data_IF_509117081648
#
_entry.id   IF_509117081648
#
_cell.length_a   1.000
_cell.length_b   1.000
_cell.length_c   1.000
_cell.angle_alpha   90.00
_cell.angle_beta   90.00
_cell.angle_gamma   90.00
#
_symmetry.space_group_name_H-M   'P 1'
#
loop_
_entity.id
_entity.type
_entity.pdbx_description
1 polymer ?
#
# COMPACT_ATOMS: atom_id res chain seq x y z
N UNK A 1 -43.97 -21.88 -13.71
CA UNK A 1 -44.54 -20.33 -12.61
C UNK A 1 -42.99 -19.85 -12.41
N UNK A 2 -42.86 -18.88 -12.40
CA UNK A 2 -41.52 -18.00 -13.11
C UNK A 2 -42.21 -16.61 -11.53
N UNK A 3 -41.20 -16.28 -11.53
CA UNK A 3 -40.79 -15.14 -10.70
C UNK A 3 -42.14 -14.80 -8.82
N UNK A 4 -41.64 -14.42 -8.05
CA UNK A 4 -42.41 -13.14 -6.69
C UNK A 4 -41.58 -12.75 -5.96
N UNK A 5 -40.06 -13.80 -5.46
CA UNK A 5 -39.49 -13.29 -4.42
C UNK A 5 -37.69 -12.26 -5.09
N UNK A 6 -38.02 -11.92 -6.37
CA UNK A 6 -36.70 -11.16 -6.52
C UNK A 6 -37.20 -9.67 -6.46
N UNK A 7 -38.56 -9.28 -5.40
CA UNK A 7 -39.07 -7.61 -6.14
C UNK A 7 -39.33 -7.14 -4.19
N UNK A 8 -38.29 -7.83 -3.52
CA UNK A 8 -38.47 -6.61 -2.19
C UNK A 8 -37.40 -6.53 -1.39
N UNK A 9 -36.19 -6.45 -2.37
CA UNK A 9 -34.84 -6.38 -1.68
C UNK A 9 -34.03 -4.88 -2.70
N UNK A 10 -35.30 -4.60 -3.38
CA UNK A 10 -34.20 -3.71 -4.70
C UNK A 10 -35.13 -2.14 -4.31
N UNK A 11 -36.09 -1.80 -3.57
CA UNK A 11 -36.52 -0.60 -3.15
C UNK A 11 -36.17 0.19 -2.00
N UNK A 12 -34.81 -0.76 -1.34
CA UNK A 12 -34.43 0.63 0.52
C UNK A 12 -32.85 0.80 -0.22
N UNK A 13 -31.86 0.08 -1.56
CA UNK A 13 -30.22 -0.04 -1.71
C UNK A 13 -30.61 0.74 -2.92
N UNK A 14 -31.80 1.17 -3.42
CA UNK A 14 -31.27 2.22 -5.32
C UNK A 14 -31.68 3.85 -5.17
N UNK A 15 -32.71 4.46 -4.06
CA UNK A 15 -32.59 5.55 -3.57
C UNK A 15 -31.27 6.46 -3.20
N UNK A 16 -30.24 5.60 -3.20
CA UNK A 16 -28.93 6.60 -2.75
C UNK A 16 -28.64 6.55 -4.44
N UNK A 17 -28.79 5.99 -5.22
CA UNK A 17 -28.11 6.56 -6.63
C UNK A 17 -28.59 7.64 -7.33
N UNK A 18 -27.63 8.15 -6.90
CA UNK A 18 -28.04 9.97 -8.05
C UNK A 18 -28.02 9.63 -9.29
N UNK A 19 -29.36 9.45 -9.94
CA UNK A 19 -29.70 10.00 -11.41
C UNK A 19 -29.25 10.92 -10.91
N UNK A 20 -28.11 11.57 -11.72
CA UNK A 20 -28.29 13.20 -11.89
C UNK A 20 -29.15 13.05 -13.21
N UNK A 21 -30.15 13.83 -13.37
CA UNK A 21 -30.86 13.90 -14.87
C UNK A 21 -29.54 14.24 -15.79
N UNK A 22 -29.13 14.25 -16.06
CA UNK A 22 -28.45 15.18 -17.43
C UNK A 22 -28.69 16.05 -17.18
N UNK A 23 -27.41 17.12 -16.23
CA UNK A 23 -27.55 18.56 -16.23
C UNK A 23 -27.47 18.99 -17.62
N UNK A 24 -28.26 19.50 -18.01
CA UNK A 24 -27.48 20.77 -19.28
C UNK A 24 -26.84 22.05 -18.47
N UNK A 25 -25.77 21.31 -18.58
CA UNK A 25 -24.41 22.33 -18.20
C UNK A 25 -24.86 24.17 -19.29
N UNK A 26 -25.29 25.04 -18.34
CA UNK A 26 -25.16 26.80 -18.25
C UNK A 26 -23.78 25.63 -18.39
N UNK A 27 -22.42 26.16 -18.94
CA UNK A 27 -21.26 26.42 -19.03
C UNK A 27 -21.20 27.54 -18.31
N UNK A 28 -20.63 27.28 -16.80
CA UNK A 28 -20.14 28.72 -16.17
C UNK A 28 -18.72 28.25 -16.79
N UNK A 29 -17.54 29.82 -16.74
CA UNK A 29 -16.60 29.79 -17.35
C UNK A 29 -15.82 28.79 -16.15
N UNK A 30 -16.00 28.17 -15.03
CA UNK A 30 -15.48 27.45 -14.07
C UNK A 30 -15.00 25.85 -14.07
N UNK A 31 -14.10 25.70 -13.88
CA UNK A 31 -14.20 23.79 -14.14
C UNK A 31 -14.09 23.29 -12.39
N UNK A 32 -14.85 24.14 -11.78
CA UNK A 32 -15.36 23.33 -10.12
C UNK A 32 -16.77 23.59 -10.23
N UNK A 33 -17.69 22.63 -9.69
CA UNK A 33 -19.22 23.01 -9.51
C UNK A 33 -18.79 22.75 -8.15
N UNK A 34 -20.38 23.78 -7.53
CA UNK A 34 -20.93 22.76 -5.98
C UNK A 34 -22.01 22.86 -6.25
N UNK A 35 -22.87 21.44 -6.56
CA UNK A 35 -24.17 21.37 -6.79
C UNK A 35 -25.22 21.99 -5.93
N UNK A 36 -24.80 22.22 -4.60
CA UNK A 36 -25.14 22.31 -3.51
C UNK A 36 -25.62 24.30 -3.95
N UNK A 37 -24.75 24.88 -4.28
CA UNK A 37 -24.93 26.35 -4.48
C UNK A 37 -25.53 26.48 -6.09
N UNK A 38 -25.51 25.30 -6.57
CA UNK A 38 -25.60 25.26 -8.34
C UNK A 38 -24.43 26.38 -8.59
N UNK A 39 -23.30 26.44 -8.34
CA UNK A 39 -22.03 27.63 -8.96
C UNK A 39 -21.08 26.80 -9.74
N UNK A 40 -20.38 27.48 -10.59
CA UNK A 40 -18.74 27.23 -10.93
C UNK A 40 -18.09 27.97 -10.19
N UNK A 41 -16.92 27.58 -10.35
CA UNK A 41 -15.78 28.10 -9.68
C UNK A 41 -14.12 27.81 -10.77
N UNK A 42 -13.69 29.05 -11.21
CA UNK A 42 -11.88 28.80 -11.33
C UNK A 42 -11.13 27.94 -10.70
N UNK A 43 -11.13 27.67 -9.53
CA UNK A 43 -10.46 26.87 -8.73
C UNK A 43 -11.09 26.00 -7.53
N UNK A 44 -10.50 25.12 -6.98
CA UNK A 44 -10.99 24.40 -6.09
C UNK A 44 -11.03 25.61 -4.96
N UNK A 45 -10.00 26.25 -4.50
CA UNK A 45 -9.80 27.21 -3.43
C UNK A 45 -11.13 28.31 -3.24
N UNK A 46 -11.45 28.46 -4.51
CA UNK A 46 -12.74 29.69 -4.25
C UNK A 46 -13.49 28.81 -3.94
N UNK A 47 -14.30 27.53 -4.38
CA UNK A 47 -15.35 26.46 -4.01
C UNK A 47 -15.13 26.36 -2.74
N UNK A 48 -13.98 26.05 -2.18
CA UNK A 48 -13.67 25.42 -0.52
C UNK A 48 -14.23 26.46 0.59
N UNK A 49 -13.88 27.73 -0.07
CA UNK A 49 -14.17 29.22 0.70
C UNK A 49 -15.51 29.20 1.18
N UNK A 50 -16.46 29.09 -0.27
CA UNK A 50 -17.67 29.19 0.01
C UNK A 50 -18.58 27.68 0.33
N UNK A 51 -17.97 26.75 0.59
CA UNK A 51 -18.66 25.33 0.77
C UNK A 51 -19.00 25.70 2.40
N UNK A 52 -19.76 24.28 2.37
CA UNK A 52 -20.23 23.54 4.31
C UNK A 52 -19.99 22.59 4.16
N UNK A 53 -19.81 22.11 5.61
CA UNK A 53 -19.79 20.91 5.92
C UNK A 53 -20.85 19.76 5.36
N UNK A 54 -20.25 18.67 4.38
CA UNK A 54 -20.72 17.47 3.84
C UNK A 54 -21.20 18.19 2.26
N UNK A 55 -20.25 19.37 1.75
CA UNK A 55 -20.16 19.54 0.56
C UNK A 55 -19.71 18.66 -0.39
N UNK A 56 -20.02 18.44 -1.62
CA UNK A 56 -18.79 17.62 -2.48
C UNK A 56 -19.07 18.62 -3.85
N UNK A 57 -18.20 18.97 -4.46
CA UNK A 57 -16.82 20.02 -5.49
C UNK A 57 -17.04 18.78 -6.39
N UNK A 58 -17.40 19.08 -7.67
CA UNK A 58 -16.76 18.23 -8.98
C UNK A 58 -16.03 18.92 -9.84
N UNK A 59 -15.26 18.58 -9.99
CA UNK A 59 -14.10 18.58 -10.54
C UNK A 59 -13.70 18.07 -12.07
N UNK A 60 -14.25 18.96 -13.15
CA UNK A 60 -14.58 18.94 -14.16
C UNK A 60 -13.07 19.30 -15.26
N UNK A 61 -12.42 18.35 -16.07
CA UNK A 61 -11.51 18.58 -17.04
C UNK A 61 -10.31 19.00 -15.59
N UNK A 62 -9.26 20.40 -16.70
CA UNK A 62 -7.89 20.48 -16.19
C UNK A 62 -8.63 21.78 -15.10
N UNK A 63 -7.71 21.94 -13.71
CA UNK A 63 -7.84 23.06 -12.34
C UNK A 63 -6.24 23.46 -11.96
N UNK A 64 -5.89 24.48 -12.73
CA UNK A 64 -4.03 24.63 -11.94
C UNK A 64 -5.25 25.33 -10.88
N UNK A 65 -3.58 25.03 -10.18
CA UNK A 65 -3.15 25.64 -8.33
C UNK A 65 -3.34 24.75 -7.48
N UNK A 66 -3.07 24.84 -6.10
CA UNK A 66 -2.66 23.51 -5.05
C UNK A 66 -3.92 24.11 -4.28
N UNK A 67 -4.31 23.11 -4.11
CA UNK A 67 -5.56 22.77 -3.24
C UNK A 67 -5.61 23.33 -1.47
N UNK A 68 -5.73 23.97 -0.86
CA UNK A 68 -5.71 24.18 0.99
C UNK A 68 -7.21 23.51 1.43
N UNK A 69 -7.18 22.25 2.04
CA UNK A 69 -8.42 22.13 2.83
C UNK A 69 -8.35 22.88 3.90
N UNK A 70 -7.49 23.50 4.51
CA UNK A 70 -8.20 24.43 5.39
C UNK A 70 -8.84 25.50 5.53
N UNK A 71 -9.30 26.28 4.14
CA UNK A 71 -10.32 26.96 3.89
C UNK A 71 -11.67 25.89 3.68
N UNK A 72 -12.30 25.30 3.73
CA UNK A 72 -13.35 24.60 3.77
C UNK A 72 -13.48 24.85 5.67
N UNK A 73 -15.01 25.15 5.73
CA UNK A 73 -15.55 25.65 6.96
C UNK A 73 -15.67 23.87 8.18
N UNK A 74 -15.58 22.99 7.36
CA UNK A 74 -16.10 21.03 7.94
C UNK A 74 -15.96 20.31 6.52
N UNK A 75 -16.33 19.20 6.70
CA UNK A 75 -15.91 18.20 6.25
C UNK A 75 -16.42 18.30 4.39
N UNK A 76 -15.66 17.54 3.65
CA UNK A 76 -16.30 18.27 1.99
C UNK A 76 -15.48 16.86 1.21
N UNK A 77 -16.35 16.78 0.25
CA UNK A 77 -15.76 15.84 -0.75
C UNK A 77 -15.41 17.07 -2.41
N UNK A 78 -14.45 16.32 -2.26
CA UNK A 78 -13.63 16.46 -3.80
C UNK A 78 -13.60 15.44 -5.20
N UNK A 79 -14.73 15.62 -6.15
CA UNK A 79 -14.91 14.33 -6.80
C UNK A 79 -14.65 15.00 -8.29
N UNK A 80 -13.39 14.17 -8.61
CA UNK A 80 -13.19 14.53 -10.29
C UNK A 80 -14.65 13.41 -11.00
N UNK A 81 -14.90 14.10 -12.41
CA UNK A 81 -15.93 13.66 -13.08
C UNK A 81 -15.64 14.20 -14.44
N UNK A 82 -15.55 12.86 -15.16
CA UNK A 82 -14.91 12.83 -16.43
C UNK A 82 -16.06 13.16 -17.05
N UNK A 83 -15.74 14.49 -17.96
CA UNK A 83 -16.71 14.76 -19.15
C UNK A 83 -16.77 14.56 -20.75
N UNK A 84 -17.44 13.85 -21.44
CA UNK A 84 -16.86 13.63 -22.79
C UNK A 84 -15.45 12.95 -22.74
N UNK A 85 -15.02 11.96 -22.05
CA UNK A 85 -13.69 11.40 -21.71
C UNK A 85 -12.72 12.68 -21.39
N UNK A 86 -12.96 13.64 -20.93
CA UNK A 86 -12.28 14.63 -20.12
C UNK A 86 -11.51 14.28 -18.97
N UNK A 87 -10.56 13.61 -18.58
CA UNK A 87 -10.46 13.48 -17.27
C UNK A 87 -10.48 14.86 -16.06
N UNK A 88 -10.67 14.46 -14.82
CA UNK A 88 -10.66 15.86 -14.00
C UNK A 88 -9.49 15.44 -13.52
N UNK A 89 -8.19 17.03 -13.73
CA UNK A 89 -7.07 17.21 -13.65
C UNK A 89 -6.68 18.23 -12.49
N UNK A 90 -6.05 17.86 -11.71
CA UNK A 90 -5.54 19.00 -10.91
C UNK A 90 -3.55 18.69 -11.17
N UNK A 91 -3.93 20.15 -11.06
CA UNK A 91 -2.14 20.87 -11.90
C UNK A 91 -1.88 21.70 -10.95
N UNK A 92 0.07 21.49 -10.31
CA UNK A 92 0.32 23.12 -9.61
C UNK A 92 1.64 22.95 -10.41
N UNK A 93 2.40 24.18 -11.01
CA UNK A 93 3.40 24.07 -11.26
C UNK A 93 4.31 25.76 -11.04
N UNK A 94 5.19 26.11 -10.11
CA UNK A 94 5.78 25.12 -9.00
C UNK A 94 5.30 24.38 -8.53
N UNK A 95 6.17 23.27 -7.28
CA UNK A 95 5.67 22.89 -6.08
C UNK A 95 5.50 24.15 -5.25
N UNK A 96 4.29 24.50 -4.59
CA UNK A 96 3.95 25.63 -3.63
C UNK A 96 5.07 25.19 -2.45
N UNK A 97 5.02 25.91 -1.44
CA UNK A 97 5.69 25.97 -0.35
C UNK A 97 5.54 25.02 0.62
N UNK A 98 4.08 25.06 0.51
CA UNK A 98 3.58 23.42 1.29
C UNK A 98 3.66 22.22 1.22
N UNK A 99 4.57 22.30 0.15
CA UNK A 99 4.90 21.03 -0.53
C UNK A 99 3.94 20.21 -1.17
N UNK A 100 2.58 20.61 -1.04
CA UNK A 100 1.84 19.02 -1.43
C UNK A 100 0.80 19.76 -2.33
N UNK A 101 0.19 19.29 -3.59
CA UNK A 101 -0.77 19.45 -5.06
C UNK A 101 -2.05 19.73 -3.77
N UNK A 102 -2.14 19.08 -3.22
CA UNK A 102 -3.48 18.82 -2.08
C UNK A 102 -2.74 18.95 -0.33
N UNK A 103 -2.94 19.95 0.43
CA UNK A 103 -3.02 19.92 1.62
C UNK A 103 -4.23 19.91 2.20
N UNK A 104 -3.75 18.58 2.99
CA UNK A 104 -5.31 18.08 3.44
C UNK A 104 -5.06 18.31 5.19
N UNK A 105 -3.58 19.00 5.37
CA UNK A 105 -3.41 19.02 7.29
C UNK A 105 -4.56 19.98 7.82
N UNK A 106 -4.92 20.82 7.21
CA UNK A 106 -6.31 21.67 7.89
C UNK A 106 -7.15 21.57 7.79
N UNK A 107 -7.62 20.58 7.58
CA UNK A 107 -9.16 19.78 7.40
C UNK A 107 -9.56 20.04 8.06
N UNK A 108 -10.90 20.57 8.74
CA UNK A 108 -11.74 20.72 9.83
C UNK A 108 -13.01 19.59 10.02
N UNK A 109 -12.78 18.56 8.97
CA UNK A 109 -13.76 17.45 9.27
C UNK A 109 -13.71 16.33 8.17
N UNK A 110 -14.41 15.50 7.93
CA UNK A 110 -14.17 14.03 7.07
C UNK A 110 -13.65 14.58 5.90
N UNK A 111 -12.84 14.44 5.23
CA UNK A 111 -12.34 14.68 3.80
C UNK A 111 -12.54 13.89 2.62
N UNK A 112 -13.10 13.41 1.82
CA UNK A 112 -12.78 12.50 0.37
C UNK A 112 -12.48 13.55 -0.82
N UNK A 113 -11.78 12.60 -1.31
CA UNK A 113 -10.87 12.98 -2.67
C UNK A 113 -11.44 11.71 -3.42
N UNK A 114 -11.73 11.60 -4.49
CA UNK A 114 -12.50 10.74 -5.31
C UNK A 114 -12.05 10.58 -7.00
N UNK A 115 -11.27 10.11 -7.72
CA UNK A 115 -11.33 10.26 -8.63
C UNK A 115 -11.00 11.27 -9.69
N UNK A 116 -9.88 11.43 -8.91
CA UNK A 116 -8.46 12.68 -9.71
C UNK A 116 -8.07 11.75 -10.35
N UNK A 117 -7.07 12.68 -11.29
CA UNK A 117 -6.29 12.39 -11.86
C UNK A 117 -4.90 13.69 -10.93
N UNK A 118 -4.22 13.86 -10.67
CA UNK A 118 -3.06 15.23 -9.64
C UNK A 118 -1.84 14.64 -10.45
N UNK A 119 -1.29 15.62 -11.43
CA UNK A 119 -0.15 16.18 -11.70
C UNK A 119 0.57 16.80 -11.26
N UNK A 120 1.67 15.83 -10.12
CA UNK A 120 2.72 16.43 -9.49
C UNK A 120 3.63 16.70 -9.77
N UNK A 121 4.37 18.42 -9.29
CA UNK A 121 5.29 18.24 -9.90
C UNK A 121 6.87 18.14 -8.79
N UNK A 122 8.11 18.16 -9.40
CA UNK A 122 9.22 17.86 -8.80
C UNK A 122 9.34 18.60 -7.54
N UNK A 123 9.68 17.85 -6.14
CA UNK A 123 9.76 18.03 -5.10
C UNK A 123 8.37 18.18 -4.29
N UNK A 124 7.93 17.77 -4.84
CA UNK A 124 6.29 17.75 -4.58
C UNK A 124 5.50 16.33 -3.25
N UNK A 125 4.33 16.79 -2.77
CA UNK A 125 3.75 15.62 -2.12
C UNK A 125 2.65 16.08 -3.03
N UNK A 126 1.76 14.48 -3.44
CA UNK A 126 0.40 14.70 -4.35
C UNK A 126 -0.71 14.84 -3.44
N UNK A 127 -1.05 14.18 -2.65
CA UNK A 127 -1.41 14.43 -1.43
C UNK A 127 -1.10 14.44 -0.07
N UNK A 128 -0.79 15.32 0.72
CA UNK A 128 -0.35 15.73 2.04
C UNK A 128 -0.98 15.98 3.20
N UNK A 129 -1.06 14.89 4.40
CA UNK A 129 -1.91 14.75 5.58
C UNK A 129 -0.79 14.91 6.68
N UNK A 130 -1.48 15.46 7.94
CA UNK A 130 -0.73 15.37 9.13
C UNK A 130 -1.36 16.06 10.02
N UNK A 131 -0.87 15.52 11.14
CA UNK A 131 -0.77 16.30 12.52
C UNK A 131 -2.46 16.49 12.97
N UNK A 132 -3.47 15.78 12.23
CA UNK A 132 -5.15 15.88 12.28
C UNK A 132 -6.07 15.49 12.95
N UNK A 133 -5.34 13.66 12.69
CA UNK A 133 -6.95 12.93 14.05
C UNK A 133 -8.12 12.85 12.84
N UNK A 134 -8.32 13.55 12.07
CA UNK A 134 -9.85 13.70 11.12
C UNK A 134 -9.50 12.47 10.35
N UNK A 135 -10.36 12.07 9.52
CA UNK A 135 -10.66 10.81 8.66
C UNK A 135 -10.39 11.54 7.22
N UNK A 136 -9.84 10.54 6.76
CA UNK A 136 -9.69 11.41 5.12
C UNK A 136 -9.59 9.71 4.52
N UNK A 137 -10.20 10.07 3.26
CA UNK A 137 -10.73 8.80 2.37
C UNK A 137 -9.87 9.46 1.16
N UNK A 138 -8.87 8.84 0.19
CA UNK A 138 -8.46 9.03 -0.86
C UNK A 138 -8.60 7.77 -1.87
N UNK A 139 -9.92 7.79 -2.67
CA UNK A 139 -9.69 7.11 -4.01
C UNK A 139 -9.89 7.17 -4.99
N UNK A 140 -9.71 6.09 -6.11
CA UNK A 140 -9.64 5.59 -7.11
C UNK A 140 -9.39 6.80 -7.74
N UNK A 141 -7.86 7.71 -6.97
CA UNK A 141 -7.22 8.72 -8.12
C UNK A 141 -5.73 8.48 -8.87
N UNK A 142 -5.58 9.29 -9.52
CA UNK A 142 -4.53 8.39 -10.25
C UNK A 142 -3.47 9.92 -10.01
N UNK A 143 -2.30 9.51 -9.50
CA UNK A 143 -1.18 10.52 -9.22
C UNK A 143 0.00 10.28 -10.30
N UNK A 144 0.23 11.17 -10.36
CA UNK A 144 1.81 10.95 -11.48
C UNK A 144 2.35 12.26 -11.69
N UNK A 145 3.55 12.37 -12.32
CA UNK A 145 4.56 12.99 -12.22
C UNK A 145 3.89 14.06 -13.13
N UNK A 146 4.14 15.28 -12.77
CA UNK A 146 3.51 16.69 -13.83
C UNK A 146 4.34 16.43 -15.29
N UNK A 147 5.65 15.90 -15.23
CA UNK A 147 6.66 15.73 -16.71
C UNK A 147 7.25 13.96 -16.05
N UNK A 148 7.62 13.50 -17.31
CA UNK A 148 8.43 12.33 -16.98
C UNK A 148 9.44 12.23 -15.81
N UNK A 149 10.28 13.28 -15.97
CA UNK A 149 11.43 13.16 -15.21
C UNK A 149 11.30 14.01 -13.68
N UNK A 150 9.99 14.44 -13.40
CA UNK A 150 9.29 15.01 -12.51
C UNK A 150 9.51 13.49 -10.73
N UNK A 151 10.31 13.76 -10.22
CA UNK A 151 10.71 12.76 -8.97
C UNK A 151 9.70 13.75 -7.51
N UNK A 152 8.58 13.08 -7.19
CA UNK A 152 7.47 13.00 -6.36
C UNK A 152 7.35 11.97 -5.27
N UNK A 153 6.58 12.73 -4.36
CA UNK A 153 5.73 11.74 -3.46
C UNK A 153 4.46 11.59 -3.46
N UNK A 154 3.74 10.50 -3.07
CA UNK A 154 2.54 9.79 -3.81
C UNK A 154 1.57 10.62 -2.76
N UNK A 155 1.14 9.61 -1.69
CA UNK A 155 0.45 10.53 -0.65
C UNK A 155 0.95 10.25 0.72
N UNK A 156 0.91 10.91 1.08
CA UNK A 156 1.56 11.28 2.86
C UNK A 156 0.29 11.40 4.16
N UNK A 157 0.62 10.48 5.08
CA UNK A 157 0.00 10.57 6.28
C UNK A 157 1.55 10.80 7.39
N UNK A 158 1.35 12.05 7.32
CA UNK A 158 2.62 12.42 8.42
C UNK A 158 2.64 12.67 9.75
N UNK A 159 2.81 12.23 10.88
CA UNK A 159 2.91 12.24 12.29
C UNK A 159 0.91 12.35 12.41
N UNK A 160 -0.01 11.85 11.37
CA UNK A 160 -0.90 11.00 11.48
C UNK A 160 -1.50 10.53 13.42
N UNK A 161 -3.12 10.51 13.80
CA UNK A 161 -3.41 10.08 14.56
C UNK A 161 -5.06 9.52 14.50
N UNK A 162 -5.39 8.86 15.42
CA UNK A 162 -7.26 8.88 15.37
C UNK A 162 -7.60 8.09 13.50
N UNK A 163 -8.48 8.95 13.17
CA UNK A 163 -9.00 8.32 11.29
C UNK A 163 -10.07 8.31 11.81
N UNK A 164 -10.47 7.19 10.90
CA UNK A 164 -10.17 6.49 9.74
C UNK A 164 -9.50 7.32 8.83
N UNK A 165 -8.21 6.40 8.23
CA UNK A 165 -7.55 6.73 7.27
C UNK A 165 -7.27 5.87 5.72
N UNK A 166 -8.19 6.20 4.68
CA UNK A 166 -8.35 5.08 3.73
C UNK A 166 -8.03 5.48 2.44
N UNK A 167 -6.84 4.84 1.67
CA UNK A 167 -6.18 4.50 0.42
C UNK A 167 -6.67 3.91 0.32
N UNK A 168 -7.68 3.79 -1.11
CA UNK A 168 -8.08 2.70 -1.72
C UNK A 168 -8.25 2.83 -3.03
N UNK A 169 -7.60 1.87 -4.03
CA UNK A 169 -7.63 1.69 -5.08
C UNK A 169 -6.81 2.97 -6.11
N UNK A 170 -6.39 3.54 -6.07
CA UNK A 170 -5.71 4.64 -6.32
C UNK A 170 -3.99 4.09 -7.17
N UNK A 171 -3.96 4.77 -8.43
CA UNK A 171 -2.90 4.78 -9.13
C UNK A 171 -1.67 5.86 -8.81
N UNK A 172 -0.70 5.05 -8.80
CA UNK A 172 0.79 6.08 -8.30
C UNK A 172 1.74 5.05 -8.86
N UNK A 173 2.15 5.98 -10.20
CA UNK A 173 3.08 5.93 -11.60
C UNK A 173 4.24 7.38 -11.79
N UNK A 174 5.22 6.48 -12.29
CA UNK A 174 6.18 7.72 -12.73
C UNK A 174 7.53 7.31 -11.79
N UNK A 175 8.59 8.52 -11.88
CA UNK A 175 9.64 8.35 -10.55
C UNK A 175 9.67 8.98 -9.32
N UNK A 176 9.26 7.97 -8.15
CA UNK A 176 9.37 8.61 -6.68
C UNK A 176 10.43 8.85 -5.90
N UNK A 177 10.22 9.93 -4.90
CA UNK A 177 11.87 10.36 -4.52
C UNK A 177 11.82 9.70 -3.08
N UNK A 178 10.58 9.48 -2.74
CA UNK A 178 10.97 8.56 -1.43
C UNK A 178 9.69 7.39 -1.21
N UNK A 179 8.34 7.79 -1.18
CA UNK A 179 6.99 6.89 -1.04
C UNK A 179 6.20 7.11 -2.28
N UNK A 180 5.69 6.41 -2.72
CA UNK A 180 4.03 6.06 -2.92
C UNK A 180 3.07 6.66 -2.40
N UNK A 181 3.34 5.81 -0.98
CA UNK A 181 2.48 5.88 0.23
C UNK A 181 3.15 5.90 1.46
N UNK A 182 3.08 6.79 2.40
CA UNK A 182 3.55 6.93 3.85
C UNK A 182 2.58 6.57 4.45
N UNK A 183 2.67 5.86 5.45
CA UNK A 183 1.83 6.09 6.51
C UNK A 183 2.93 5.66 8.26
N UNK A 184 2.79 7.56 8.35
CA UNK A 184 3.41 7.76 9.41
C UNK A 184 2.66 8.43 11.00
N UNK A 185 2.70 7.30 11.75
CA UNK A 185 1.68 7.76 12.87
C UNK A 185 2.76 8.92 14.08
N UNK A 186 1.55 9.04 14.91
CA UNK A 186 2.25 10.41 15.99
C UNK A 186 2.13 9.78 17.30
N UNK A 187 3.54 9.10 17.81
CA UNK A 187 4.08 9.08 18.95
C UNK A 187 3.33 7.98 19.72
N UNK A 188 2.47 8.34 20.97
CA UNK A 188 1.98 7.68 21.49
C UNK A 188 0.09 7.63 21.18
N UNK A 189 -0.29 7.98 20.53
CA UNK A 189 -1.73 8.77 19.93
C UNK A 189 -2.14 7.19 19.11
N UNK A 190 -2.87 6.53 19.33
CA UNK A 190 -3.64 5.33 17.96
C UNK A 190 -4.12 5.48 16.74
N UNK A 191 -3.74 5.03 15.97
CA UNK A 191 -3.77 5.86 14.46
C UNK A 191 -4.30 4.09 13.88
N UNK A 192 -6.03 4.47 12.69
CA UNK A 192 -6.53 3.49 11.99
C UNK A 192 -6.61 4.12 10.76
N UNK A 193 -5.26 3.12 10.01
CA UNK A 193 -4.95 3.30 8.74
C UNK A 193 -5.29 2.06 7.79
N UNK A 194 -6.34 2.06 6.40
CA UNK A 194 -6.26 0.94 5.73
C UNK A 194 -5.53 1.40 4.17
N UNK A 195 -4.78 0.78 3.74
CA UNK A 195 -4.05 0.99 2.30
C UNK A 195 -4.53 -0.33 1.26
N UNK A 196 -5.49 -0.19 0.63
CA UNK A 196 -6.13 -0.98 -0.01
C UNK A 196 -6.52 -1.24 -1.56
N UNK A 197 -5.69 -2.03 -2.80
CA UNK A 197 -6.45 -1.88 -4.18
C UNK A 197 -5.55 -1.01 -4.93
N UNK A 198 -4.47 -0.73 -4.28
CA UNK A 198 -4.06 0.36 -5.22
C UNK A 198 -2.65 -0.35 -5.85
N UNK A 199 -2.67 0.29 -6.81
CA UNK A 199 -1.38 -0.02 -8.09
C UNK A 199 0.02 0.88 -8.16
N UNK A 200 1.30 0.64 -7.87
CA UNK A 200 2.28 1.39 -7.55
C UNK A 200 3.03 0.69 -8.60
N UNK A 201 3.61 1.90 -9.66
CA UNK A 201 4.48 1.62 -10.92
C UNK A 201 5.97 2.26 -10.80
N UNK A 202 6.69 1.53 -10.93
CA UNK A 202 7.88 2.43 -11.71
C UNK A 202 8.95 3.23 -10.92
N UNK A 203 10.11 2.80 -10.33
CA UNK A 203 11.18 3.70 -9.61
C UNK A 203 11.11 4.50 -8.52
N UNK A 204 10.57 3.80 -8.00
CA UNK A 204 10.57 4.02 -6.20
C UNK A 204 11.47 3.35 -5.38
N UNK A 205 11.86 4.57 -4.78
CA UNK A 205 12.39 4.29 -3.44
C UNK A 205 11.80 3.02 -2.64
N UNK A 206 10.73 3.73 -2.29
CA UNK A 206 9.74 2.72 -1.22
C UNK A 206 8.29 2.44 -1.74
N UNK A 207 7.71 1.34 -2.10
CA UNK A 207 6.22 1.45 -2.25
C UNK A 207 5.58 2.18 -1.22
N UNK A 208 5.41 1.42 -0.53
CA UNK A 208 4.99 1.50 0.93
C UNK A 208 5.70 1.92 2.07
N UNK A 209 5.46 2.59 2.88
CA UNK A 209 6.34 3.16 4.01
C UNK A 209 5.41 3.38 5.07
N UNK A 210 5.29 2.56 6.43
CA UNK A 210 4.86 2.56 7.40
C UNK A 210 5.88 2.63 8.64
N UNK A 211 5.76 3.85 9.53
CA UNK A 211 6.71 4.16 10.64
C UNK A 211 5.78 4.71 11.93
N UNK A 212 6.51 4.65 13.38
CA UNK A 212 5.86 5.25 14.44
C UNK A 212 4.40 4.94 14.53
N UNK A 213 4.32 3.56 14.04
CA UNK A 213 2.40 3.16 14.56
C UNK A 213 2.88 2.28 15.89
N UNK A 214 2.38 3.86 17.31
CA UNK A 214 1.79 3.22 18.63
C UNK A 214 1.35 1.52 18.33
N UNK A 215 1.30 1.21 19.65
CA UNK A 215 0.75 0.12 20.35
C UNK A 215 -1.06 0.44 20.36
N UNK A 216 -2.38 -0.38 20.20
CA UNK A 216 -3.14 0.02 19.74
C UNK A 216 -3.47 0.49 18.77
N UNK A 217 -3.08 0.85 17.86
CA UNK A 217 -3.34 1.38 16.27
C UNK A 217 -3.63 -0.26 15.94
N UNK A 218 -4.43 0.19 14.60
CA UNK A 218 -5.38 -0.92 13.49
C UNK A 218 -4.19 0.06 12.12
N UNK A 219 -2.67 -0.94 11.63
CA UNK A 219 -2.81 -0.57 10.47
C UNK A 219 -2.66 -1.90 9.63
N UNK A 220 -3.47 -1.64 8.44
CA UNK A 220 -3.72 -2.91 6.90
C UNK A 220 -3.62 -2.71 6.04
N UNK A 221 -2.75 -3.18 5.58
CA UNK A 221 -1.96 -3.27 4.32
C UNK A 221 -2.47 -4.05 3.11
N UNK A 222 -3.45 -4.46 2.51
CA UNK A 222 -3.89 -5.41 1.16
C UNK A 222 -3.95 -5.15 0.13
N UNK A 223 -4.25 -6.28 -0.75
CA UNK A 223 -4.19 -6.09 -2.47
C UNK A 223 -4.06 -4.87 -2.99
N UNK A 224 -2.43 -4.86 -2.73
CA UNK A 224 -1.90 -3.78 -3.58
C UNK A 224 -0.77 -4.38 -4.58
N UNK A 225 -1.00 -3.77 -5.93
CA UNK A 225 -0.09 -4.06 -6.79
C UNK A 225 0.98 -3.50 -6.48
N UNK A 226 2.43 -3.70 -5.99
CA UNK A 226 3.62 -3.12 -6.39
C UNK A 226 4.14 -3.63 -7.45
N UNK A 227 4.52 -2.79 -8.66
CA UNK A 227 5.43 -3.44 -9.50
C UNK A 227 6.87 -2.67 -9.74
N UNK A 228 8.24 -2.73 -9.05
CA UNK A 228 9.38 -2.73 -9.46
C UNK A 228 9.78 -2.21 -11.33
N UNK A 229 10.46 -1.34 -11.25
CA UNK A 229 10.51 -0.82 -12.47
C UNK A 229 11.85 -1.68 -13.17
N UNK A 230 13.04 -1.42 -12.24
CA UNK A 230 14.66 -2.28 -12.93
C UNK A 230 15.60 -2.18 -11.83
N UNK A 231 16.09 -2.86 -12.01
CA UNK A 231 17.30 -3.49 -10.42
C UNK A 231 18.34 -2.64 -9.97
N UNK A 232 18.76 -2.39 -8.67
CA UNK A 232 19.26 -1.72 -8.24
C UNK A 232 19.38 -1.57 -6.58
N UNK A 233 19.32 -2.80 -5.94
CA UNK A 233 19.55 -3.10 -5.08
C UNK A 233 19.45 -2.45 -3.67
N UNK A 234 18.53 -1.36 -3.70
CA UNK A 234 18.07 -0.71 -2.57
C UNK A 234 16.56 -0.53 -2.82
N UNK A 235 15.65 -0.70 -3.48
CA UNK A 235 14.02 -0.41 -3.80
C UNK A 235 13.15 -1.01 -2.67
N UNK A 236 12.36 -0.93 -2.02
CA UNK A 236 11.47 -1.68 -1.14
C UNK A 236 9.98 -1.62 -1.34
N UNK A 237 9.71 -2.83 -1.91
CA UNK A 237 8.47 -2.63 -1.99
C UNK A 237 7.51 -2.07 -0.68
N UNK A 238 7.49 -3.13 0.53
CA UNK A 238 6.75 -2.41 1.83
C UNK A 238 7.74 -2.48 2.71
N UNK A 239 7.95 -1.10 3.50
CA UNK A 239 8.55 -0.97 4.30
C UNK A 239 8.27 -0.89 5.73
N UNK A 240 8.27 -1.37 6.75
CA UNK A 240 8.08 -1.47 8.38
C UNK A 240 9.24 -0.96 8.60
N UNK A 241 9.63 0.13 8.89
CA UNK A 241 10.31 1.16 10.22
C UNK A 241 10.28 0.36 11.75
N UNK A 242 11.21 0.53 12.10
CA UNK A 242 11.25 0.64 13.70
C UNK A 242 10.34 1.15 14.41
N UNK A 243 9.43 0.82 15.39
CA UNK A 243 8.27 0.85 16.29
C UNK A 243 7.25 1.02 15.52
N UNK A 244 6.97 0.59 14.12
CA UNK A 244 5.86 0.30 14.45
C UNK A 244 5.28 -1.49 14.25
N UNK A 245 4.14 -1.00 15.73
CA UNK A 245 2.99 -2.15 15.77
C UNK A 245 2.44 -2.61 15.43
N UNK A 246 1.94 -4.37 15.54
CA UNK A 246 0.57 -4.86 14.94
C UNK A 246 0.37 -4.39 13.79
N UNK A 247 1.25 -4.46 12.66
CA UNK A 247 1.07 -3.61 11.00
C UNK A 247 0.44 -4.92 10.34
N UNK A 248 -0.89 -5.27 9.93
CA UNK A 248 -1.25 -6.17 9.06
C UNK A 248 -0.68 -5.98 7.39
N UNK A 249 0.41 -6.99 6.89
CA UNK A 249 0.67 -6.68 5.81
C UNK A 249 -0.06 -8.43 5.14
N UNK A 250 -1.35 -7.58 4.39
CA UNK A 250 -1.61 -9.35 3.56
C UNK A 250 -2.25 -9.19 1.92
N UNK A 251 -2.37 -10.06 1.51
CA UNK A 251 -2.60 -10.20 0.22
C UNK A 251 -2.13 -9.70 -1.03
N UNK A 252 -1.17 -8.98 -0.73
CA UNK A 252 -0.33 -7.80 -2.00
C UNK A 252 0.89 -8.92 -2.80
N UNK A 253 0.10 -8.13 -3.83
CA UNK A 253 1.26 -8.91 -5.22
C UNK A 253 2.61 -7.56 -5.32
N UNK A 254 3.98 -7.85 -5.31
CA UNK A 254 5.21 -7.12 -4.85
C UNK A 254 6.35 -8.17 -5.94
N UNK A 255 6.29 -7.25 -6.68
CA UNK A 255 7.30 -8.18 -8.21
C UNK A 255 8.09 -6.84 -7.99
N UNK A 256 9.57 -7.67 -8.81
CA UNK A 256 10.86 -6.92 -9.30
C UNK A 256 11.53 -5.88 -8.23
N UNK A 257 11.55 -5.87 -6.58
CA UNK A 257 12.31 -5.04 -6.19
C UNK A 257 13.39 -5.84 -5.86
N UNK A 258 14.68 -4.91 -5.32
CA UNK A 258 15.43 -4.84 -4.35
C UNK A 258 15.18 -5.94 -3.30
N UNK A 259 13.84 -5.39 -2.25
CA UNK A 259 13.38 -5.91 -1.48
C UNK A 259 12.40 -6.07 -1.14
N UNK A 260 11.30 -7.25 -1.45
CA UNK A 260 9.66 -7.16 -1.19
C UNK A 260 9.34 -6.16 0.01
N UNK A 261 9.46 -7.44 1.27
CA UNK A 261 9.07 -6.86 2.41
C UNK A 261 10.32 -6.58 3.21
N UNK A 262 10.70 -5.64 3.60
CA UNK A 262 11.26 -5.11 5.37
C UNK A 262 10.32 -4.87 6.42
N UNK A 263 10.65 -5.92 7.65
CA UNK A 263 10.42 -5.76 8.89
C UNK A 263 11.70 -5.45 9.64
N UNK A 264 11.53 -3.77 9.47
CA UNK A 264 12.33 -3.48 10.95
C UNK A 264 11.59 -3.15 12.12
N UNK A 265 12.35 -3.79 13.23
CA UNK A 265 11.88 -3.44 14.65
C UNK A 265 10.33 -3.05 14.74
N UNK A 266 9.42 -4.10 14.50
CA UNK A 266 7.95 -3.68 14.03
C UNK A 266 7.38 -5.04 14.91
N UNK A 267 6.95 -4.86 16.06
CA UNK A 267 6.25 -6.11 17.35
C UNK A 267 4.97 -6.44 16.90
N UNK A 268 4.99 -7.52 17.03
CA UNK A 268 2.97 -8.27 16.89
C UNK A 268 2.91 -8.04 15.00
N UNK A 269 3.49 -7.54 14.44
CA UNK A 269 2.95 -7.52 12.80
C UNK A 269 3.16 -8.89 12.49
N UNK A 270 2.49 -8.69 10.92
CA UNK A 270 1.55 -9.94 10.95
C UNK A 270 1.69 -9.55 8.95
N UNK A 271 2.64 -10.93 8.62
CA UNK A 271 2.84 -11.15 6.66
C UNK A 271 2.43 -12.17 6.28
N UNK A 272 1.39 -11.76 5.78
CA UNK A 272 0.44 -12.79 5.12
C UNK A 272 -0.39 -12.87 4.38
N UNK A 273 0.04 -14.49 3.34
CA UNK A 273 -0.73 -14.20 1.86
C UNK A 273 -0.40 -13.30 0.86
N UNK A 274 0.84 -13.20 0.62
CA UNK A 274 1.46 -12.11 0.05
C UNK A 274 1.89 -12.90 -1.11
N UNK A 275 2.05 -12.45 -2.13
CA UNK A 275 2.39 -13.04 -3.46
C UNK A 275 3.86 -12.01 -3.62
N UNK A 276 5.17 -12.48 -3.69
CA UNK A 276 5.91 -11.76 -3.75
C UNK A 276 7.24 -12.06 -4.85
N UNK A 277 7.10 -11.77 -6.05
CA UNK A 277 8.32 -12.55 -7.23
C UNK A 277 9.41 -12.30 -7.91
N UNK A 278 9.98 -12.12 -8.35
CA UNK A 278 11.26 -11.78 -8.92
C UNK A 278 12.03 -10.76 -8.08
N UNK A 279 11.78 -11.02 -6.66
CA UNK A 279 12.29 -9.71 -5.92
C UNK A 279 14.13 -10.75 -5.47
N UNK A 280 14.95 -9.75 -5.25
CA UNK A 280 16.02 -9.61 -4.63
C UNK A 280 16.01 -10.29 -3.48
N UNK A 281 15.90 -9.51 -2.47
CA UNK A 281 14.76 -10.32 -1.04
C UNK A 281 13.67 -10.49 -1.42
N UNK A 282 12.98 -11.44 -0.85
CA UNK A 282 11.55 -12.04 -0.51
C UNK A 282 10.42 -11.31 0.58
N UNK A 283 11.28 -11.56 1.79
CA UNK A 283 11.27 -10.77 2.94
C UNK A 283 12.54 -10.35 3.68
N UNK A 284 12.80 -9.09 4.58
CA UNK A 284 13.94 -9.14 5.54
C UNK A 284 13.15 -8.56 6.57
N UNK A 285 14.06 -9.24 7.86
CA UNK A 285 13.33 -9.41 9.22
C UNK A 285 15.17 -8.35 9.91
N UNK A 286 14.57 -7.22 9.97
CA UNK A 286 16.01 -6.31 10.73
C UNK A 286 15.26 -6.56 12.35
N UNK A 287 15.94 -6.87 13.68
CA UNK A 287 15.45 -6.80 15.17
C UNK A 287 16.07 -5.43 15.42
N UNK A 288 16.00 -4.45 15.23
CA UNK A 288 16.68 -3.01 16.00
C UNK A 288 16.14 -3.03 16.92
N UNK A 289 15.23 -4.10 17.34
CA UNK A 289 14.37 -4.07 19.16
C UNK A 289 14.41 -5.67 19.01
N UNK A 290 14.16 -5.99 20.52
CA UNK A 290 13.99 -7.22 20.80
C UNK A 290 12.49 -7.06 20.83
N UNK A 291 11.94 -8.13 20.55
CA UNK A 291 10.35 -7.71 20.16
C UNK A 291 9.50 -8.98 21.05
N UNK A 292 8.99 -8.46 22.60
CA UNK A 292 7.98 -9.53 23.27
C UNK A 292 6.45 -9.88 22.43
N UNK A 293 6.45 -9.75 21.16
CA UNK A 293 5.84 -10.42 20.88
C UNK A 293 5.89 -10.98 19.58
N UNK A 294 5.30 -12.26 18.78
CA UNK A 294 5.60 -13.21 17.98
C UNK A 294 5.15 -12.51 16.27
N UNK A 295 6.81 -12.26 15.61
CA UNK A 295 5.92 -11.89 14.44
C UNK A 295 6.04 -12.64 13.53
N UNK A 296 4.86 -13.01 12.68
CA UNK A 296 4.22 -13.73 11.65
C UNK A 296 4.48 -13.80 10.28
N UNK A 297 4.89 -14.63 9.55
CA UNK A 297 5.08 -14.85 8.47
C UNK A 297 4.90 -16.01 7.76
N UNK A 298 3.33 -16.21 6.79
CA UNK A 298 2.53 -17.50 6.87
C UNK A 298 1.81 -17.12 5.70
N UNK A 299 1.98 -18.12 4.85
CA UNK A 299 1.07 -18.37 3.60
C UNK A 299 1.57 -17.48 2.20
N UNK A 300 2.69 -16.95 2.55
CA UNK A 300 3.07 -16.31 1.17
C UNK A 300 3.74 -17.15 0.17
N UNK A 301 3.30 -16.56 -0.96
CA UNK A 301 4.19 -17.33 -2.20
C UNK A 301 5.47 -16.20 -2.27
N UNK A 302 6.85 -16.83 -2.13
CA UNK A 302 7.96 -15.94 -2.58
C UNK A 302 8.75 -16.84 -3.91
N UNK A 303 8.46 -16.27 -4.85
CA UNK A 303 8.74 -17.08 -5.55
C UNK A 303 9.84 -16.18 -6.96
N UNK A 304 10.06 -16.69 -8.12
CA UNK A 304 10.63 -16.54 -8.96
C UNK A 304 10.40 -17.28 -10.17
N UNK A 305 10.00 -16.44 -11.97
CA UNK A 305 10.02 -16.55 -12.80
C UNK A 305 11.05 -17.49 -13.27
N UNK A 306 12.20 -17.28 -13.55
CA UNK A 306 13.34 -18.30 -13.97
C UNK A 306 13.92 -18.92 -12.24
N UNK A 307 13.86 -19.72 -11.72
CA UNK A 307 14.44 -20.07 -9.93
C UNK A 307 16.07 -20.10 -10.48
N UNK A 308 16.32 -20.93 -11.29
CA UNK A 308 18.08 -21.14 -11.29
C UNK A 308 18.66 -19.69 -11.80
N UNK A 309 18.05 -18.82 -12.56
CA UNK A 309 18.20 -17.27 -12.60
C UNK A 309 18.40 -16.14 -11.10
N UNK A 310 17.24 -16.22 -10.78
CA UNK A 310 17.50 -15.72 -9.35
C UNK A 310 18.24 -16.34 -7.86
N UNK A 311 18.85 -17.50 -8.52
CA UNK A 311 19.82 -18.22 -7.38
C UNK A 311 21.06 -17.87 -8.20
N UNK A 312 21.56 -17.65 -9.30
CA UNK A 312 22.65 -17.30 -9.88
C UNK A 312 22.53 -15.13 -9.14
N UNK A 313 21.45 -14.96 -9.51
CA UNK A 313 21.73 -13.68 -9.03
C UNK A 313 21.49 -13.57 -7.70
N UNK A 314 22.08 -14.28 -6.51
CA UNK A 314 21.63 -13.92 -5.03
C UNK A 314 20.35 -14.05 -4.19
N UNK A 315 19.48 -14.11 -5.05
CA UNK A 315 18.07 -13.92 -4.61
C UNK A 315 17.87 -14.62 -3.08
N UNK A 316 17.38 -14.07 -2.59
CA UNK A 316 17.03 -14.80 -0.96
C UNK A 316 15.35 -14.74 -0.51
N UNK A 317 15.16 -15.78 0.06
CA UNK A 317 13.33 -15.59 0.19
C UNK A 317 13.33 -14.73 1.20
N UNK A 318 14.22 -15.39 2.32
CA UNK A 318 13.93 -14.95 4.11
C UNK A 318 15.52 -14.58 4.41
N UNK A 319 15.33 -13.41 3.97
CA UNK A 319 16.77 -12.93 5.20
C UNK A 319 16.49 -12.41 6.59
N UNK A 320 16.89 -12.94 7.75
CA UNK A 320 17.08 -12.10 8.64
C UNK A 320 18.27 -11.75 9.82
N UNK A 321 18.68 -11.16 10.38
CA UNK A 321 19.72 -10.94 11.59
C UNK A 321 19.62 -11.37 13.07
N UNK A 322 19.96 -11.92 13.80
CA UNK A 322 20.86 -12.06 15.40
C UNK A 322 19.77 -11.13 15.54
N UNK A 323 19.15 -11.39 16.91
CA UNK A 323 18.29 -10.94 17.60
C UNK A 323 17.15 -11.39 18.30
N UNK A 324 16.90 -11.08 19.41
CA UNK A 324 16.01 -11.23 20.60
C UNK A 324 14.23 -11.52 20.08
N UNK A 325 14.11 -11.97 19.19
CA UNK A 325 12.55 -12.20 18.41
C UNK A 325 12.44 -13.48 18.29
N UNK A 326 10.92 -14.17 18.35
CA UNK A 326 10.45 -15.23 18.07
C UNK A 326 10.01 -15.03 16.60
N UNK A 327 9.95 -16.34 15.83
CA UNK A 327 9.66 -15.86 14.61
C UNK A 327 8.58 -16.81 13.77
N UNK A 328 7.67 -16.93 13.47
CA UNK A 328 6.80 -18.08 12.74
C UNK A 328 7.37 -17.46 11.63
N UNK A 329 7.54 -18.82 10.58
CA UNK A 329 7.61 -18.49 8.99
C UNK A 329 7.24 -19.85 8.51
N UNK A 330 6.29 -20.29 8.92
CA UNK A 330 5.96 -21.42 8.58
C UNK A 330 4.69 -21.01 7.11
N UNK A 331 4.31 -22.85 6.43
CA UNK A 331 3.42 -22.50 5.27
C UNK A 331 3.69 -21.64 4.12
N UNK A 332 4.73 -20.89 4.05
CA UNK A 332 5.12 -20.09 3.03
C UNK A 332 5.97 -21.21 1.97
N UNK A 333 5.76 -20.45 0.64
CA UNK A 333 6.28 -20.87 -0.57
C UNK A 333 7.00 -20.33 -1.11
N UNK A 334 8.41 -21.59 -1.47
CA UNK A 334 9.83 -20.44 -1.63
C UNK A 334 10.52 -21.25 -3.01
N UNK A 335 9.69 -21.07 -4.22
CA UNK A 335 9.81 -21.90 -5.55
C UNK A 335 9.94 -21.07 -6.63
N UNK A 336 9.69 -21.86 -7.91
CA UNK A 336 9.86 -21.07 -9.50
C UNK A 336 7.80 -21.04 -9.32
N UNK A 337 7.34 -20.12 -9.68
CA UNK A 337 5.96 -19.53 -9.77
C UNK A 337 4.87 -20.47 -10.73
N UNK A 338 5.64 -21.13 -11.29
CA UNK A 338 4.75 -22.24 -12.22
C UNK A 338 4.42 -23.88 -11.02
N UNK A 339 5.02 -23.77 -9.63
CA UNK A 339 4.89 -24.43 -8.57
C UNK A 339 6.24 -25.71 -8.75
N UNK A 340 6.65 -26.55 -7.92
CA UNK A 340 7.75 -27.41 -7.54
C UNK A 340 7.46 -28.25 -9.55
N UNK A 341 9.11 -28.53 -9.75
CA UNK A 341 9.15 -29.12 -10.81
C UNK A 341 8.73 -30.76 -10.18
N UNK A 342 8.46 -31.91 -11.18
CA UNK A 342 7.85 -33.19 -10.88
C UNK A 342 9.10 -33.73 -9.92
N UNK A 343 10.07 -33.48 -9.53
CA UNK A 343 11.61 -33.62 -9.00
C UNK A 343 11.13 -33.72 -7.05
N UNK A 344 10.05 -32.07 -7.00
CA UNK A 344 9.85 -31.13 -5.59
C UNK A 344 8.83 -31.36 -5.32
N UNK A 345 8.02 -32.08 -6.11
CA UNK A 345 6.74 -32.68 -5.49
C UNK A 345 6.56 -33.83 -4.70
N UNK A 346 5.73 -33.46 -3.83
CA UNK A 346 5.88 -34.28 -2.74
C UNK A 346 4.91 -36.30 -3.07
N UNK A 347 6.14 -37.23 -3.20
CA UNK A 347 5.32 -37.91 -2.75
C UNK A 347 4.92 -38.38 -1.26
N UNK A 348 3.71 -39.25 -1.42
CA UNK A 348 2.97 -39.27 -0.13
C UNK A 348 4.32 -39.98 1.02
N UNK A 349 4.45 -38.59 2.01
CA UNK A 349 5.67 -39.36 3.05
C UNK A 349 7.25 -38.32 2.64
N UNK A 350 6.98 -37.29 1.85
CA UNK A 350 8.20 -36.37 1.77
C UNK A 350 8.56 -35.37 3.07
N UNK A 351 9.31 -35.64 4.02
CA UNK A 351 9.93 -34.74 5.04
C UNK A 351 10.68 -33.61 4.63
N UNK A 352 11.40 -33.18 3.36
CA UNK A 352 11.65 -32.33 3.07
C UNK A 352 11.67 -30.84 2.72
N UNK A 353 11.91 -29.86 3.16
CA UNK A 353 11.41 -28.48 3.62
C UNK A 353 11.67 -28.35 1.83
N UNK A 354 10.70 -27.44 1.02
CA UNK A 354 10.78 -27.08 0.07
C UNK A 354 12.24 -25.75 -0.59
N UNK A 355 12.24 -24.82 0.75
CA UNK A 355 13.35 -23.64 0.84
C UNK A 355 14.54 -24.66 1.03
N UNK A 356 15.56 -24.22 0.39
CA UNK A 356 17.14 -24.40 0.49
C UNK A 356 17.71 -24.12 1.70
N UNK A 357 18.63 -25.35 1.98
CA UNK A 357 19.65 -24.51 3.03
C UNK A 357 20.33 -23.59 2.64
N UNK A 358 20.47 -22.21 2.80
CA UNK A 358 21.81 -21.14 2.94
C UNK A 358 22.79 -21.86 4.18
N UNK A 359 23.78 -20.73 3.76
CA UNK A 359 25.11 -21.29 4.42
C UNK A 359 25.32 -21.16 5.96
N UNK A 360 24.23 -20.72 6.11
CA UNK A 360 24.04 -20.29 8.01
C UNK A 360 23.26 -20.78 8.39
N UNK A 361 21.96 -21.35 8.02
CA UNK A 361 21.17 -22.35 9.11
C UNK A 361 21.40 -23.99 8.57
N UNK A 362 22.13 -23.96 10.13
CA UNK A 362 22.24 -25.27 10.04
C UNK A 362 21.29 -26.43 10.74
N UNK A 363 20.28 -26.03 11.09
CA UNK A 363 19.21 -26.64 11.82
C UNK A 363 18.14 -27.53 10.20
N UNK A 364 17.00 -28.16 10.93
CA UNK A 364 16.41 -29.25 10.14
C UNK A 364 15.53 -29.06 9.04
N UNK A 365 15.70 -27.66 8.90
CA UNK A 365 14.73 -27.16 7.97
C UNK A 365 14.79 -26.83 6.29
N UNK A 366 15.98 -27.57 5.84
CA UNK A 366 16.37 -26.37 4.61
C UNK A 366 17.07 -28.20 3.70
N UNK A 367 16.27 -28.47 2.47
CA UNK A 367 16.99 -29.67 1.56
C UNK A 367 16.93 -29.53 0.16
N UNK A 368 15.86 -28.77 0.17
CA UNK A 368 15.02 -28.47 -1.11
C UNK A 368 16.07 -27.10 -2.29
N UNK A 369 14.96 -27.40 -3.47
CA UNK A 369 16.12 -26.46 -4.47
C UNK A 369 15.55 -25.30 -4.46
N UNK A 370 14.63 -24.86 -3.82
CA UNK A 370 13.94 -23.47 -3.62
C UNK A 370 14.79 -22.29 -3.01
N UNK A 371 14.32 -20.99 -3.27
CA UNK A 371 15.18 -20.21 -2.49
C UNK A 371 15.72 -20.40 -1.45
N UNK A 372 17.01 -19.39 -0.89
CA UNK A 372 17.33 -19.69 0.43
C UNK A 372 16.61 -19.12 1.84
N UNK A 373 17.00 -19.44 2.85
CA UNK A 373 17.12 -18.95 3.94
C UNK A 373 18.08 -18.56 4.38
N UNK A 374 18.22 -17.03 4.76
CA UNK A 374 19.64 -16.82 5.11
C UNK A 374 19.18 -16.15 6.66
N UNK A 375 19.91 -16.38 7.41
CA UNK A 375 19.96 -16.50 8.79
C UNK A 375 21.76 -16.32 9.26
N UNK A 376 22.11 -14.95 9.50
CA UNK A 376 23.56 -14.62 10.00
C UNK A 376 23.23 -14.97 11.95
N UNK A 377 24.18 -15.90 11.76
CA UNK A 377 24.87 -15.60 13.83
C UNK A 377 22.77 -16.92 14.40
N UNK A 378 22.24 -17.51 13.70
CA UNK A 378 21.27 -17.73 14.16
C UNK A 378 20.66 -19.27 13.99
N UNK A 379 20.46 -20.49 14.97
CA UNK A 379 20.20 -21.72 14.79
C UNK A 379 18.44 -21.55 14.56
N UNK A 380 18.74 -22.23 13.21
CA UNK A 380 17.23 -22.98 12.68
C UNK A 380 16.46 -23.97 13.20
N UNK A 381 16.97 -24.37 14.27
CA UNK A 381 16.71 -25.98 15.02
C UNK A 381 16.07 -25.97 16.26
N UNK A 382 15.56 -24.76 16.91
CA UNK A 382 15.55 -24.92 18.30
C UNK A 382 13.80 -24.53 18.49
N UNK A 383 13.43 -25.25 19.12
CA UNK A 383 11.83 -24.67 20.21
C UNK A 383 12.45 -23.94 21.07
N UNK A 384 12.61 -22.35 21.06
CA UNK A 384 12.38 -21.48 22.60
C UNK A 384 12.25 -19.80 21.93
N UNK A 385 12.59 -19.57 23.36
CA UNK A 385 12.23 -18.11 22.95
C UNK A 385 13.44 -17.84 22.13
N UNK A 386 13.39 -16.81 20.95
CA UNK A 386 14.34 -16.30 20.34
C UNK A 386 14.59 -17.37 19.16
N UNK A 387 13.56 -17.96 18.84
CA UNK A 387 13.61 -19.50 17.80
C UNK A 387 12.88 -18.61 16.41
N UNK A 388 13.32 -19.30 15.22
CA UNK A 388 12.91 -18.80 13.97
C UNK A 388 12.43 -20.65 13.96
N UNK A 389 11.11 -20.38 13.64
CA UNK A 389 10.31 -21.56 12.68
C UNK A 389 9.97 -21.78 11.32
N UNK A 390 10.31 -22.31 10.45
CA UNK A 390 10.04 -22.28 9.25
C UNK A 390 9.17 -22.95 8.40
N UNK A 391 8.98 -24.40 8.59
CA UNK A 391 8.83 -25.57 8.72
C UNK A 391 7.34 -26.15 9.11
N UNK A 392 6.53 -26.39 8.33
CA UNK A 392 6.57 -28.02 7.91
C UNK A 392 5.40 -28.39 6.75
N UNK A 393 6.05 -27.77 4.87
CA UNK A 393 5.94 -28.53 3.85
C UNK A 393 5.01 -27.94 3.55
N UNK A 394 4.93 -26.63 2.63
CA UNK A 394 4.08 -26.38 1.43
C UNK A 394 4.63 -26.74 -0.17
N UNK A 395 4.46 -27.65 -0.43
CA UNK A 395 4.81 -27.97 -1.72
C UNK A 395 4.21 -27.56 -3.06
N UNK A 396 2.88 -26.44 -3.33
CA UNK A 396 2.60 -25.75 -3.87
C UNK A 396 2.23 -24.48 -3.75
N UNK A 397 2.38 -23.31 -4.48
CA UNK A 397 1.79 -21.53 -4.33
C UNK A 397 0.69 -22.26 -3.52
N UNK A 398 0.16 -21.00 -2.88
CA UNK A 398 -0.92 -20.80 -2.30
C UNK A 398 -1.96 -20.06 -3.39
N UNK A 399 -2.66 -20.51 -3.68
CA UNK A 399 -3.96 -19.91 -4.90
C UNK A 399 -4.55 -18.62 -4.14
N UNK A 400 -4.47 -18.46 -2.90
CA UNK A 400 -5.11 -17.21 -2.09
C UNK A 400 -4.39 -16.11 -2.04
N UNK A 401 -2.65 -16.00 -2.24
CA UNK A 401 -1.87 -15.35 -2.17
C UNK A 401 -2.04 -14.21 -3.19
N UNK A 402 -1.68 -13.43 -3.03
CA UNK A 402 -1.42 -12.01 -3.70
C UNK A 402 -3.00 -11.24 -3.85
N UNK A 403 -3.09 -10.42 -4.72
CA UNK A 403 -3.91 -8.98 -4.80
C UNK A 403 -5.07 -9.56 -5.68
#
# INVERSE_FOLDING_TARGET
MRSSVFRWLLVSGILGGLVLPTLVFTQGTGRVYNPRLRRTYATVNQALAESRSGDTLLIMGRVEGAVNLALAPGGVTLLGKTNGGIPAIISVDPCPPNLAVIDARGRRGRVQIAGLNIEVPAGCYGILSGDSGLPLTVRNCRLVGRDRSALFSGIALVNEFGGPFLIQGNQITNQLVSSAILIDGRGSSSLQAIVRGNRIGSDVTAGIIVSDIPSGSSVLIERNILEGGDLGRGAVGILLNPGSHGVIVQRNTILNFGTGIIVDGSPGSKILANHLQDNGVGIQVDPTAASGATLMINDNNITCTNLGACRVAGAVGLSFNTGAYTLDARNNYWGASTGPDSAEDPAPGNTICPEATGSNCAGPAGGGTGLPINAIGVDCSASGGGSVRTCPIRTAPNRLAGA
#
